data_IF_849953717250
#
_entry.id   IF_849953717250
#
_cell.length_a   1.000
_cell.length_b   1.000
_cell.length_c   1.000
_cell.angle_alpha   90.00
_cell.angle_beta   90.00
_cell.angle_gamma   90.00
#
_symmetry.space_group_name_H-M   'P 1'
#
loop_
_entity.id
_entity.type
_entity.pdbx_description
1 polymer ?
2 branched ?
3 non-polymer ?
#
# COMPACT_ATOMS: atom_id res chain seq x y z
N UNK A 33 12.83 -10.44 -8.42
CA UNK A 33 11.63 -10.24 -7.61
C UNK A 33 11.28 -11.52 -6.86
N UNK A 34 11.41 -11.47 -5.53
CA UNK A 34 11.10 -12.66 -4.72
C UNK A 34 9.64 -13.07 -4.87
N UNK A 35 9.42 -14.38 -4.76
CA UNK A 35 8.09 -14.95 -4.96
C UNK A 35 7.72 -15.78 -3.74
N UNK A 36 6.57 -15.45 -3.12
CA UNK A 36 6.16 -16.13 -1.92
C UNK A 36 5.45 -17.44 -2.24
N UNK A 37 5.93 -18.52 -1.63
CA UNK A 37 5.32 -19.83 -1.77
C UNK A 37 5.23 -20.47 -0.38
N UNK A 38 4.15 -21.23 -0.14
CA UNK A 38 3.87 -21.82 1.16
C UNK A 38 4.35 -23.27 1.17
N UNK A 39 5.37 -23.55 1.98
CA UNK A 39 5.87 -24.91 2.18
C UNK A 39 5.95 -25.20 3.67
N UNK A 40 5.63 -26.44 4.03
CA UNK A 40 5.65 -26.88 5.42
C UNK A 40 4.85 -25.91 6.29
N UNK A 41 3.71 -25.47 5.76
CA UNK A 41 2.82 -24.51 6.43
C UNK A 41 3.48 -23.16 6.68
N UNK A 42 4.57 -22.87 5.98
CA UNK A 42 5.34 -21.65 6.21
C UNK A 42 5.48 -20.85 4.93
N UNK A 43 5.46 -19.53 5.05
CA UNK A 43 5.70 -18.63 3.93
C UNK A 43 7.19 -18.53 3.64
N UNK A 44 7.57 -18.80 2.40
CA UNK A 44 8.97 -18.85 2.03
C UNK A 44 9.21 -18.04 0.75
N UNK A 45 10.46 -17.63 0.57
CA UNK A 45 10.87 -16.87 -0.60
C UNK A 45 11.83 -17.74 -1.42
N UNK A 46 11.59 -17.79 -2.74
CA UNK A 46 12.41 -18.54 -3.67
C UNK A 46 11.82 -18.52 -5.07
N UNK A 47 12.68 -18.51 -6.09
CA UNK A 47 12.17 -18.59 -7.45
C UNK A 47 13.16 -19.30 -8.36
N UNK A 48 14.44 -18.93 -8.26
CA UNK A 48 15.41 -19.34 -9.27
C UNK A 48 15.69 -20.84 -9.20
N UNK A 49 16.27 -21.31 -8.09
CA UNK A 49 16.64 -22.71 -7.99
C UNK A 49 15.75 -23.61 -7.15
N UNK A 50 14.72 -23.07 -6.54
CA UNK A 50 13.82 -23.91 -5.75
C UNK A 50 12.74 -24.47 -6.66
N UNK A 51 13.11 -25.44 -7.48
CA UNK A 51 12.21 -26.06 -8.40
C UNK A 51 11.60 -27.16 -7.58
N UNK A 52 10.54 -26.85 -6.88
CA UNK A 52 9.93 -27.90 -6.12
C UNK A 52 8.93 -28.42 -7.10
N UNK A 53 9.12 -29.64 -7.54
CA UNK A 53 8.21 -30.25 -8.51
C UNK A 53 6.79 -30.40 -7.99
N UNK A 54 6.66 -30.65 -6.70
CA UNK A 54 5.37 -30.81 -6.05
C UNK A 54 4.49 -29.60 -6.20
N UNK A 55 5.08 -28.40 -6.15
CA UNK A 55 4.33 -27.15 -6.30
C UNK A 55 3.51 -27.16 -7.59
N UNK A 56 2.23 -26.84 -7.46
CA UNK A 56 1.31 -26.84 -8.59
C UNK A 56 0.83 -25.42 -8.84
N UNK A 57 1.04 -24.93 -10.06
CA UNK A 57 0.48 -23.66 -10.54
C UNK A 57 -0.35 -24.02 -11.76
N UNK A 58 -1.64 -24.28 -11.57
CA UNK A 58 -2.51 -24.72 -12.64
C UNK A 58 -3.39 -23.61 -13.19
N UNK A 59 -3.24 -22.38 -12.71
CA UNK A 59 -4.03 -21.26 -13.21
C UNK A 59 -3.37 -19.96 -12.78
N UNK A 60 -3.59 -18.91 -13.58
CA UNK A 60 -3.05 -17.60 -13.24
C UNK A 60 -3.76 -16.97 -12.04
N UNK A 61 -4.90 -17.52 -11.61
CA UNK A 61 -5.59 -16.99 -10.45
C UNK A 61 -4.82 -17.22 -9.16
N UNK A 62 -4.08 -18.32 -9.09
CA UNK A 62 -3.24 -18.57 -7.93
C UNK A 62 -2.13 -17.53 -7.78
N UNK A 63 -1.89 -16.70 -8.80
CA UNK A 63 -0.91 -15.64 -8.69
C UNK A 63 -1.58 -14.36 -8.21
N UNK A 64 -1.04 -13.77 -7.14
CA UNK A 64 -1.61 -12.57 -6.57
C UNK A 64 -0.51 -11.59 -6.20
N UNK A 65 -0.85 -10.31 -6.26
CA UNK A 65 0.02 -9.22 -5.83
C UNK A 65 -0.73 -8.43 -4.76
N UNK A 66 -0.11 -8.28 -3.59
CA UNK A 66 -0.77 -7.70 -2.42
C UNK A 66 -0.03 -6.43 -2.03
N UNK A 67 -0.79 -5.37 -1.79
CA UNK A 67 -0.24 -4.12 -1.28
C UNK A 67 -0.52 -3.95 0.19
N UNK A 68 0.48 -4.21 1.03
CA UNK A 68 0.33 -4.15 2.47
C UNK A 68 0.79 -2.78 2.96
N UNK A 69 0.02 -2.21 3.90
CA UNK A 69 0.36 -0.90 4.43
C UNK A 69 1.52 -0.97 5.40
N UNK A 70 2.30 0.10 5.45
CA UNK A 70 3.35 0.24 6.46
C UNK A 70 2.78 0.37 7.87
N UNK A 71 1.49 0.67 8.01
CA UNK A 71 0.85 0.70 9.32
C UNK A 71 1.01 -0.63 10.03
N UNK A 72 0.89 -1.74 9.29
CA UNK A 72 0.91 -3.06 9.88
C UNK A 72 2.16 -3.39 10.64
N UNK A 73 3.26 -2.65 10.38
CA UNK A 73 4.53 -2.87 11.06
C UNK A 73 4.76 -1.92 12.23
N UNK A 74 3.88 -0.94 12.44
CA UNK A 74 3.93 -0.09 13.60
C UNK A 74 4.51 1.29 13.38
N UNK A 75 4.70 1.72 12.14
CA UNK A 75 5.27 3.04 11.89
C UNK A 75 4.32 4.11 12.42
N UNK A 76 4.89 5.24 12.85
CA UNK A 76 4.07 6.34 13.33
C UNK A 76 3.25 6.92 12.19
N UNK A 77 2.02 7.35 12.51
CA UNK A 77 1.08 7.79 11.49
C UNK A 77 0.69 9.25 11.61
N UNK A 78 1.19 9.97 12.61
CA UNK A 78 0.85 11.38 12.79
C UNK A 78 1.48 12.21 11.68
N UNK A 79 0.77 13.26 11.27
CA UNK A 79 1.22 14.09 10.16
C UNK A 79 2.63 14.62 10.34
N UNK A 80 3.04 15.16 11.50
CA UNK A 80 4.40 15.71 11.61
C UNK A 80 5.52 14.70 11.36
N UNK A 81 5.43 13.52 11.96
CA UNK A 81 6.49 12.52 11.82
C UNK A 81 6.49 11.90 10.44
N UNK A 82 5.31 11.72 9.84
CA UNK A 82 5.21 11.03 8.56
C UNK A 82 5.87 11.85 7.45
N UNK A 83 5.61 13.15 7.41
CA UNK A 83 6.13 14.00 6.33
C UNK A 83 7.65 14.04 6.30
N UNK A 84 8.32 13.60 7.38
CA UNK A 84 9.77 13.53 7.34
C UNK A 84 10.28 12.30 6.59
N UNK A 85 9.39 11.36 6.26
CA UNK A 85 9.74 10.22 5.44
C UNK A 85 9.70 10.52 3.95
N UNK A 86 9.28 11.74 3.57
CA UNK A 86 9.14 12.12 2.17
C UNK A 86 10.12 13.24 1.85
N UNK A 87 10.56 13.25 0.60
CA UNK A 87 11.48 14.28 0.15
C UNK A 87 11.44 14.41 -1.34
N UNK A 88 11.80 15.61 -1.82
CA UNK A 88 11.78 15.90 -3.23
C UNK A 88 13.13 15.57 -3.86
N UNK A 89 13.09 15.08 -5.10
CA UNK A 89 14.29 14.70 -5.83
C UNK A 89 14.01 14.77 -7.32
N UNK A 90 14.97 15.29 -8.08
CA UNK A 90 14.86 15.46 -9.52
C UNK A 90 15.77 14.50 -10.26
N UNK A 91 15.64 14.48 -11.58
CA UNK A 91 16.45 13.64 -12.44
C UNK A 91 16.10 12.16 -12.40
N UNK A 92 15.12 11.76 -11.61
CA UNK A 92 14.69 10.38 -11.48
C UNK A 92 13.26 10.28 -12.01
N UNK A 93 13.00 9.52 -13.07
CA UNK A 93 11.65 9.44 -13.63
C UNK A 93 10.76 8.59 -12.75
N UNK A 94 9.50 8.97 -12.57
CA UNK A 94 8.60 8.19 -11.73
C UNK A 94 8.23 6.85 -12.37
N UNK A 95 7.87 5.89 -11.50
CA UNK A 95 7.49 4.55 -11.93
C UNK A 95 6.28 4.06 -11.17
N UNK A 96 5.40 3.35 -11.86
CA UNK A 96 4.12 2.88 -11.33
C UNK A 96 3.97 1.40 -11.67
N UNK A 97 3.42 0.64 -10.71
CA UNK A 97 3.09 -0.77 -10.90
C UNK A 97 1.69 -0.96 -10.35
N UNK A 98 1.04 -2.04 -10.78
CA UNK A 98 -0.31 -2.37 -10.33
C UNK A 98 -0.27 -3.52 -9.32
N UNK A 99 -1.22 -3.51 -8.40
CA UNK A 99 -1.41 -4.62 -7.48
C UNK A 99 -2.90 -4.93 -7.37
N UNK A 100 -3.21 -6.18 -7.04
CA UNK A 100 -4.58 -6.65 -7.07
C UNK A 100 -5.31 -6.40 -5.75
N UNK A 101 -4.74 -6.87 -4.65
CA UNK A 101 -5.37 -6.78 -3.34
C UNK A 101 -4.61 -5.76 -2.48
N UNK A 102 -5.36 -4.94 -1.76
CA UNK A 102 -4.75 -3.98 -0.85
C UNK A 102 -5.06 -4.25 0.60
N UNK A 103 -4.94 -3.23 1.44
CA UNK A 103 -5.20 -3.38 2.87
C UNK A 103 -5.94 -2.14 3.37
N UNK A 104 -6.97 -2.37 4.19
CA UNK A 104 -7.68 -1.28 4.82
C UNK A 104 -6.75 -0.49 5.72
N UNK A 105 -6.66 0.82 5.48
CA UNK A 105 -5.75 1.68 6.21
C UNK A 105 -6.52 2.61 7.14
N UNK A 106 -6.03 2.73 8.37
CA UNK A 106 -6.60 3.69 9.29
C UNK A 106 -6.17 5.12 8.97
N UNK A 107 -5.02 5.28 8.33
CA UNK A 107 -4.50 6.60 7.98
C UNK A 107 -4.16 6.66 6.51
N UNK A 108 -4.52 7.78 5.89
CA UNK A 108 -4.12 8.10 4.53
C UNK A 108 -3.83 9.59 4.46
N UNK A 109 -3.24 10.00 3.34
CA UNK A 109 -2.77 11.37 3.21
C UNK A 109 -3.11 11.89 1.83
N UNK A 110 -3.38 13.19 1.75
CA UNK A 110 -3.77 13.87 0.51
C UNK A 110 -3.14 15.26 0.56
N UNK A 111 -2.10 15.48 -0.23
CA UNK A 111 -1.30 16.69 -0.15
C UNK A 111 -1.71 17.69 -1.22
N UNK A 112 -1.80 18.96 -0.81
CA UNK A 112 -2.07 20.08 -1.71
C UNK A 112 -1.04 21.17 -1.40
N UNK A 113 0.22 20.86 -1.66
CA UNK A 113 1.35 21.72 -1.27
C UNK A 113 1.75 22.59 -2.45
N UNK A 114 2.01 23.86 -2.16
CA UNK A 114 2.44 24.84 -3.15
C UNK A 114 3.72 25.52 -2.68
N UNK A 115 4.41 26.18 -3.61
CA UNK A 115 5.61 26.94 -3.27
C UNK A 115 5.23 28.35 -2.84
N UNK A 116 6.09 29.02 -2.07
CA UNK A 116 5.72 30.37 -1.59
C UNK A 116 5.44 31.37 -2.70
N UNK A 117 5.95 31.14 -3.91
CA UNK A 117 5.65 32.02 -5.03
C UNK A 117 4.35 31.67 -5.73
N UNK A 118 3.61 30.68 -5.23
CA UNK A 118 2.34 30.31 -5.83
C UNK A 118 2.40 29.18 -6.82
N UNK A 119 3.58 28.62 -7.10
CA UNK A 119 3.71 27.53 -8.05
C UNK A 119 3.49 26.19 -7.34
N UNK A 120 2.62 25.35 -7.91
CA UNK A 120 2.33 24.05 -7.34
C UNK A 120 3.60 23.21 -7.22
N UNK A 121 3.64 22.35 -6.22
CA UNK A 121 4.79 21.47 -6.02
C UNK A 121 4.61 20.08 -6.58
N UNK A 122 3.39 19.55 -6.52
CA UNK A 122 3.08 18.18 -6.91
C UNK A 122 2.39 18.14 -8.26
N UNK A 123 2.69 17.14 -9.08
CA UNK A 123 2.02 17.02 -10.38
C UNK A 123 0.60 16.49 -10.25
N UNK A 124 -0.24 16.90 -11.19
CA UNK A 124 -1.62 16.42 -11.21
C UNK A 124 -1.64 14.92 -11.44
N UNK A 125 -2.70 14.28 -10.94
CA UNK A 125 -2.81 12.83 -11.03
C UNK A 125 -2.98 12.42 -12.49
N UNK A 126 -2.18 11.46 -12.99
CA UNK A 126 -2.33 11.02 -14.37
C UNK A 126 -3.63 10.26 -14.58
N UNK A 127 -3.98 10.07 -15.85
CA UNK A 127 -5.25 9.45 -16.22
C UNK A 127 -5.40 8.09 -15.56
N UNK A 128 -6.48 7.90 -14.82
CA UNK A 128 -6.85 6.63 -14.26
C UNK A 128 -6.33 6.35 -12.87
N UNK A 129 -5.55 7.25 -12.29
CA UNK A 129 -4.97 7.07 -10.95
C UNK A 129 -5.86 7.81 -9.96
N UNK A 130 -6.65 7.06 -9.20
CA UNK A 130 -7.54 7.61 -8.18
C UNK A 130 -6.96 7.36 -6.80
N UNK A 131 -7.67 7.85 -5.80
CA UNK A 131 -7.22 7.73 -4.43
C UNK A 131 -7.31 6.32 -3.91
N UNK A 132 -6.70 6.11 -2.74
CA UNK A 132 -6.78 4.82 -2.09
C UNK A 132 -8.21 4.55 -1.69
N UNK A 133 -8.77 3.38 -2.01
CA UNK A 133 -10.21 3.20 -1.83
C UNK A 133 -10.67 3.14 -0.37
N UNK A 134 -9.85 2.62 0.56
CA UNK A 134 -10.30 2.39 1.94
C UNK A 134 -9.40 3.12 2.92
N UNK A 135 -9.94 4.16 3.58
CA UNK A 135 -9.20 4.94 4.56
C UNK A 135 -10.15 5.36 5.67
N UNK A 136 -9.77 5.04 6.91
CA UNK A 136 -10.57 5.47 8.05
C UNK A 136 -10.44 6.98 8.27
N UNK A 137 -9.20 7.47 8.32
CA UNK A 137 -8.92 8.90 8.48
C UNK A 137 -8.09 9.39 7.31
N UNK A 138 -8.55 10.46 6.67
CA UNK A 138 -7.87 11.08 5.54
C UNK A 138 -7.24 12.38 6.04
N UNK A 139 -5.91 12.42 6.04
CA UNK A 139 -5.17 13.60 6.45
C UNK A 139 -4.90 14.46 5.21
N UNK A 140 -5.76 15.45 5.00
CA UNK A 140 -5.61 16.38 3.88
C UNK A 140 -4.82 17.58 4.37
N UNK A 141 -3.59 17.72 3.89
CA UNK A 141 -2.68 18.78 4.32
C UNK A 141 -2.56 19.81 3.20
N UNK A 142 -2.65 21.07 3.57
CA UNK A 142 -2.46 22.18 2.65
C UNK A 142 -1.41 23.12 3.23
N UNK A 143 -0.55 23.67 2.38
CA UNK A 143 0.43 24.62 2.87
C UNK A 143 1.50 24.92 1.84
N UNK A 144 2.64 25.37 2.35
CA UNK A 144 3.74 25.85 1.52
C UNK A 144 5.04 25.17 1.92
N UNK A 145 5.97 25.12 0.97
CA UNK A 145 7.29 24.57 1.20
C UNK A 145 8.25 24.96 0.09
N UNK A 146 9.55 24.73 0.30
CA UNK A 146 10.52 25.08 -0.75
C UNK A 146 10.43 24.16 -1.96
N UNK A 147 10.17 22.87 -1.74
CA UNK A 147 9.98 21.90 -2.82
C UNK A 147 11.17 21.88 -3.77
N UNK A 148 12.34 21.64 -3.19
CA UNK A 148 13.57 21.55 -3.96
C UNK A 148 13.60 20.26 -4.76
N UNK A 149 12.68 20.10 -5.70
CA UNK A 149 12.61 18.89 -6.50
C UNK A 149 11.32 18.73 -7.27
N UNK A 150 11.39 18.03 -8.41
CA UNK A 150 10.20 17.87 -9.23
C UNK A 150 9.20 16.93 -8.57
N UNK A 151 9.64 15.73 -8.22
CA UNK A 151 8.79 14.74 -7.61
C UNK A 151 9.21 14.51 -6.16
N UNK A 152 8.26 14.04 -5.36
CA UNK A 152 8.50 13.70 -3.96
C UNK A 152 8.43 12.19 -3.80
N UNK A 153 9.53 11.58 -3.39
CA UNK A 153 9.64 10.14 -3.25
C UNK A 153 9.60 9.75 -1.78
N UNK A 154 9.74 8.46 -1.52
CA UNK A 154 9.82 7.92 -0.17
C UNK A 154 11.29 7.73 0.20
N UNK A 155 11.69 8.33 1.32
CA UNK A 155 13.09 8.28 1.76
C UNK A 155 13.52 6.89 2.21
N UNK A 156 12.60 5.95 2.32
CA UNK A 156 12.91 4.60 2.77
C UNK A 156 12.69 3.54 1.70
N UNK A 157 12.25 3.95 0.51
CA UNK A 157 12.06 3.02 -0.59
C UNK A 157 10.67 2.47 -0.74
N UNK A 158 9.78 2.72 0.22
CA UNK A 158 8.42 2.22 0.12
C UNK A 158 7.69 2.90 -1.04
N UNK A 159 6.52 2.37 -1.36
CA UNK A 159 5.67 2.87 -2.43
C UNK A 159 4.57 3.76 -1.89
N UNK A 160 3.91 4.46 -2.80
CA UNK A 160 2.69 5.18 -2.50
C UNK A 160 1.54 4.39 -3.12
N UNK A 161 0.73 3.75 -2.29
CA UNK A 161 -0.35 2.91 -2.78
C UNK A 161 -1.57 3.74 -3.13
N UNK A 162 -2.08 3.54 -4.34
CA UNK A 162 -3.32 4.18 -4.75
C UNK A 162 -4.34 3.11 -5.10
N UNK A 163 -5.33 3.45 -5.92
CA UNK A 163 -6.35 2.51 -6.38
C UNK A 163 -5.76 1.44 -7.27
N UNK A 164 -5.30 0.34 -6.66
CA UNK A 164 -4.70 -0.79 -7.38
C UNK A 164 -3.54 -0.34 -8.27
N UNK A 165 -2.84 0.70 -7.83
CA UNK A 165 -1.65 1.20 -8.50
C UNK A 165 -0.73 1.77 -7.43
N UNK A 166 0.51 1.27 -7.37
CA UNK A 166 1.52 1.78 -6.46
C UNK A 166 2.49 2.64 -7.26
N UNK A 167 2.77 3.84 -6.76
CA UNK A 167 3.69 4.76 -7.42
C UNK A 167 4.82 5.14 -6.47
N UNK A 168 5.93 5.58 -7.07
CA UNK A 168 7.08 6.01 -6.28
C UNK A 168 7.04 7.50 -5.97
N UNK A 169 6.03 8.24 -6.43
CA UNK A 169 5.94 9.66 -6.21
C UNK A 169 4.58 9.98 -5.59
N UNK A 170 4.41 11.23 -5.22
CA UNK A 170 3.18 11.73 -4.63
C UNK A 170 2.49 12.61 -5.67
N UNK A 171 1.20 12.40 -5.87
CA UNK A 171 0.41 13.19 -6.79
C UNK A 171 -0.42 14.22 -6.04
N UNK A 172 -0.64 15.36 -6.68
CA UNK A 172 -1.33 16.47 -6.03
C UNK A 172 -2.79 16.12 -5.79
N UNK A 173 -3.24 16.31 -4.54
CA UNK A 173 -4.64 16.14 -4.23
C UNK A 173 -5.17 14.75 -4.41
N UNK A 174 -4.30 13.74 -4.33
CA UNK A 174 -4.70 12.35 -4.48
C UNK A 174 -4.41 11.60 -3.18
N UNK A 175 -5.46 11.01 -2.60
CA UNK A 175 -5.32 10.27 -1.35
C UNK A 175 -4.49 9.01 -1.58
N UNK A 176 -3.45 8.83 -0.77
CA UNK A 176 -2.54 7.70 -0.90
C UNK A 176 -2.30 7.06 0.45
N UNK A 177 -1.76 5.84 0.40
CA UNK A 177 -1.37 5.09 1.58
C UNK A 177 0.05 4.60 1.37
N UNK A 178 0.90 4.78 2.38
CA UNK A 178 2.27 4.29 2.32
C UNK A 178 2.28 2.78 2.48
N UNK A 179 2.83 2.08 1.50
CA UNK A 179 2.84 0.63 1.56
C UNK A 179 3.87 0.03 0.64
N UNK A 180 3.85 -1.31 0.61
CA UNK A 180 4.76 -2.08 -0.22
C UNK A 180 3.98 -3.26 -0.77
N UNK A 181 4.50 -3.85 -1.84
CA UNK A 181 3.79 -4.89 -2.58
C UNK A 181 4.56 -6.20 -2.47
N UNK A 182 3.84 -7.28 -2.18
CA UNK A 182 4.38 -8.63 -2.16
C UNK A 182 3.82 -9.43 -3.33
N UNK A 183 4.46 -10.58 -3.62
CA UNK A 183 4.02 -11.47 -4.68
C UNK A 183 3.91 -12.89 -4.16
N UNK A 184 2.80 -13.55 -4.52
CA UNK A 184 2.42 -14.82 -3.90
C UNK A 184 1.96 -15.82 -4.95
N UNK A 185 2.15 -17.10 -4.63
CA UNK A 185 1.47 -18.19 -5.30
C UNK A 185 0.53 -18.81 -4.28
N UNK A 186 -0.77 -18.81 -4.59
CA UNK A 186 -1.70 -19.33 -3.60
C UNK A 186 -1.87 -20.83 -3.78
N UNK A 187 -1.97 -21.57 -2.67
CA UNK A 187 -2.28 -22.99 -2.77
C UNK A 187 -3.62 -23.22 -3.46
N UNK A 188 -3.73 -24.35 -4.16
CA UNK A 188 -4.92 -24.65 -4.93
C UNK A 188 -6.15 -24.92 -4.07
N UNK A 189 -5.99 -25.04 -2.75
CA UNK A 189 -7.11 -25.36 -1.88
C UNK A 189 -8.14 -24.23 -1.84
N UNK A 190 -7.73 -23.06 -1.35
CA UNK A 190 -8.61 -21.90 -1.29
C UNK A 190 -7.75 -20.69 -1.65
N UNK A 191 -7.86 -20.22 -2.89
CA UNK A 191 -6.99 -19.17 -3.41
C UNK A 191 -7.67 -17.82 -3.24
N UNK A 192 -7.40 -17.17 -2.11
CA UNK A 192 -7.80 -15.79 -1.88
C UNK A 192 -7.09 -15.19 -0.67
N UNK A 215 -15.04 7.07 6.18
CA UNK A 215 -13.92 7.96 5.94
C UNK A 215 -14.19 9.35 6.49
N UNK A 216 -13.24 9.87 7.26
CA UNK A 216 -13.35 11.20 7.84
C UNK A 216 -12.16 12.05 7.40
N UNK A 217 -12.46 13.22 6.83
CA UNK A 217 -11.42 14.12 6.34
C UNK A 217 -10.94 15.03 7.47
N UNK A 218 -9.63 15.01 7.73
CA UNK A 218 -8.99 15.87 8.72
C UNK A 218 -8.06 16.82 7.97
N UNK A 219 -8.34 18.12 8.10
CA UNK A 219 -7.62 19.16 7.37
C UNK A 219 -6.48 19.72 8.22
N UNK A 220 -5.35 19.99 7.57
CA UNK A 220 -4.19 20.58 8.24
C UNK A 220 -3.69 21.77 7.43
N UNK A 221 -2.89 22.60 8.08
CA UNK A 221 -2.15 23.67 7.43
C UNK A 221 -0.67 23.48 7.70
N UNK A 222 0.16 23.82 6.73
CA UNK A 222 1.59 23.60 6.84
C UNK A 222 2.35 24.81 6.32
N UNK A 223 3.49 25.08 6.96
CA UNK A 223 4.43 26.08 6.48
C UNK A 223 5.81 25.46 6.45
N UNK A 224 6.58 25.81 5.43
CA UNK A 224 7.90 25.22 5.25
C UNK A 224 7.82 23.72 5.12
N UNK A 225 6.93 23.24 4.25
CA UNK A 225 6.76 21.81 4.07
C UNK A 225 8.06 21.18 3.58
N UNK A 226 8.43 20.06 4.20
CA UNK A 226 9.56 19.29 3.71
C UNK A 226 10.91 19.75 4.18
N UNK A 227 10.99 20.41 5.33
CA UNK A 227 12.28 20.83 5.88
C UNK A 227 12.43 20.33 7.32
N UNK A 228 13.47 20.78 8.01
CA UNK A 228 13.63 20.49 9.43
C UNK A 228 12.83 21.44 10.31
N UNK A 229 12.43 22.60 9.78
CA UNK A 229 11.66 23.62 10.49
C UNK A 229 10.31 23.77 9.80
N UNK A 230 9.34 22.93 10.20
CA UNK A 230 7.98 22.99 9.67
C UNK A 230 7.01 23.30 10.80
N UNK A 231 5.92 24.00 10.46
CA UNK A 231 4.88 24.35 11.42
C UNK A 231 3.53 23.88 10.88
N UNK A 232 2.83 23.06 11.66
CA UNK A 232 1.55 22.50 11.27
C UNK A 232 0.43 23.06 12.13
N UNK A 233 -0.76 23.13 11.55
CA UNK A 233 -1.94 23.65 12.25
C UNK A 233 -3.14 22.78 11.93
N UNK A 234 -3.81 22.28 12.96
CA UNK A 234 -5.01 21.47 12.78
C UNK A 234 -6.19 22.39 12.48
N UNK A 235 -6.84 22.18 11.32
CA UNK A 235 -7.90 23.07 10.86
C UNK A 235 -9.24 22.66 11.47
N UNK A 236 -9.72 23.45 12.42
CA UNK A 236 -11.07 23.27 12.93
C UNK A 236 -12.09 23.79 11.92
N UNK A 237 -11.95 25.04 11.52
CA UNK A 237 -12.66 25.61 10.39
C UNK A 237 -11.70 26.52 9.65
N UNK A 238 -12.23 27.39 8.78
CA UNK A 238 -11.38 28.27 8.00
C UNK A 238 -10.66 29.32 8.84
N UNK A 239 -11.03 29.49 10.11
CA UNK A 239 -10.45 30.54 10.94
C UNK A 239 -10.07 30.07 12.34
N UNK A 240 -10.35 28.82 12.69
CA UNK A 240 -9.98 28.27 13.99
C UNK A 240 -8.95 27.16 13.77
N UNK A 241 -7.82 27.27 14.45
CA UNK A 241 -6.71 26.34 14.26
C UNK A 241 -6.11 25.96 15.60
N UNK A 242 -5.55 24.76 15.65
CA UNK A 242 -4.93 24.20 16.85
C UNK A 242 -3.49 23.82 16.52
N UNK A 243 -2.56 24.21 17.38
CA UNK A 243 -1.16 23.87 17.15
C UNK A 243 -0.98 22.36 17.28
N UNK A 244 -0.44 21.75 16.23
CA UNK A 244 -0.34 20.30 16.18
C UNK A 244 0.90 19.82 16.93
N UNK A 245 0.83 18.60 17.44
CA UNK A 245 1.96 17.93 18.07
C UNK A 245 2.05 16.52 17.52
N UNK A 246 3.21 15.88 17.76
CA UNK A 246 3.41 14.51 17.30
C UNK A 246 2.56 13.51 18.07
N UNK A 247 2.11 13.86 19.26
CA UNK A 247 1.36 12.97 20.13
C UNK A 247 -0.15 12.98 19.86
N UNK A 248 -0.63 13.93 19.06
CA UNK A 248 -2.07 14.04 18.82
C UNK A 248 -2.52 12.92 17.88
N UNK A 249 -3.38 12.05 18.38
CA UNK A 249 -3.92 10.96 17.60
C UNK A 249 -5.15 11.43 16.81
N UNK A 250 -5.52 10.70 15.76
CA UNK A 250 -6.73 11.09 15.00
C UNK A 250 -7.98 11.15 15.86
N UNK A 251 -8.21 10.17 16.73
CA UNK A 251 -9.35 10.23 17.63
C UNK A 251 -9.29 11.44 18.55
N UNK A 252 -8.07 11.92 18.83
CA UNK A 252 -7.92 13.10 19.69
C UNK A 252 -8.27 14.38 18.95
N UNK A 253 -7.92 14.46 17.66
CA UNK A 253 -8.24 15.65 16.88
C UNK A 253 -9.74 15.78 16.67
N UNK A 254 -10.44 14.66 16.51
CA UNK A 254 -11.88 14.73 16.28
C UNK A 254 -12.63 15.04 17.57
N UNK A 255 -12.21 14.45 18.69
CA UNK A 255 -12.83 14.78 19.98
C UNK A 255 -12.55 16.23 20.34
N UNK A 256 -11.35 16.72 20.05
CA UNK A 256 -11.04 18.13 20.27
C UNK A 256 -11.90 19.01 19.38
N UNK A 257 -12.14 18.59 18.13
CA UNK A 257 -12.96 19.37 17.21
C UNK A 257 -14.38 19.52 17.74
N UNK A 258 -14.94 18.46 18.32
CA UNK A 258 -16.31 18.52 18.83
C UNK A 258 -16.42 19.50 19.99
N UNK A 259 -15.38 19.60 20.82
CA UNK A 259 -15.45 20.48 21.98
C UNK A 259 -15.27 21.95 21.59
N UNK A 260 -14.39 22.24 20.64
CA UNK A 260 -14.22 23.63 20.21
C UNK A 260 -15.51 24.15 19.57
N UNK A 261 -16.13 23.34 18.71
CA UNK A 261 -17.38 23.74 18.10
C UNK A 261 -18.48 23.91 19.14
N UNK A 262 -18.63 22.93 20.03
CA UNK A 262 -19.76 22.95 20.97
C UNK A 262 -19.58 24.01 22.04
N UNK A 263 -18.37 24.14 22.61
CA UNK A 263 -18.14 25.10 23.67
C UNK A 263 -18.13 26.55 23.19
N UNK A 264 -18.31 26.78 21.90
CA UNK A 264 -18.34 28.13 21.38
C UNK A 264 -16.99 28.83 21.41
N UNK A 265 -15.92 28.09 21.10
CA UNK A 265 -14.56 28.64 21.08
C UNK A 265 -14.06 28.82 19.65
N UNK A 266 -14.95 29.20 18.75
CA UNK A 266 -14.57 29.51 17.38
C UNK A 266 -14.16 30.98 17.28
N UNK A 267 -13.39 31.29 16.24
CA UNK A 267 -12.77 32.59 16.09
C UNK A 267 -13.77 33.60 15.51
N UNK A 268 -13.28 34.81 15.20
CA UNK A 268 -14.11 35.86 14.63
C UNK A 268 -14.34 35.59 13.15
N UNK A 269 -14.94 36.56 12.45
CA UNK A 269 -15.29 36.37 11.05
C UNK A 269 -14.07 36.45 10.13
N UNK A 270 -13.03 37.17 10.53
CA UNK A 270 -11.81 37.27 9.74
C UNK A 270 -10.58 37.06 10.61
N UNK A 271 -10.65 37.49 11.87
CA UNK A 271 -9.56 37.33 12.81
C UNK A 271 -9.14 35.90 13.02
N UNK A 272 -7.87 35.60 12.76
CA UNK A 272 -7.35 34.24 12.85
C UNK A 272 -6.90 33.97 14.28
N UNK A 273 -7.44 32.90 14.88
CA UNK A 273 -7.11 32.51 16.25
C UNK A 273 -6.46 31.14 16.22
N UNK A 274 -5.31 31.02 16.87
CA UNK A 274 -4.53 29.79 16.90
C UNK A 274 -4.41 29.36 18.36
N UNK A 275 -5.16 28.32 18.73
CA UNK A 275 -5.08 27.76 20.08
C UNK A 275 -3.78 26.96 20.24
N UNK A 276 -3.54 26.54 21.48
CA UNK A 276 -2.44 25.63 21.76
C UNK A 276 -2.83 24.71 22.90
N UNK A 277 -2.27 23.50 22.88
CA UNK A 277 -2.53 22.48 23.89
C UNK A 277 -1.26 22.31 24.72
N UNK A 278 -1.39 22.48 26.03
CA UNK A 278 -0.25 22.36 26.93
C UNK A 278 0.18 20.90 27.08
N UNK A 279 1.43 20.66 27.49
CA UNK A 279 1.90 19.27 27.61
C UNK A 279 1.12 18.44 28.62
N UNK A 280 0.52 19.07 29.63
CA UNK A 280 -0.20 18.34 30.67
C UNK A 280 -1.54 17.77 30.19
N UNK A 281 -1.93 17.99 28.94
CA UNK A 281 -3.16 17.43 28.40
C UNK A 281 -2.84 16.07 27.80
N UNK A 282 -3.44 15.02 28.37
CA UNK A 282 -3.14 13.65 27.96
C UNK A 282 -3.83 13.31 26.64
N UNK A 283 -3.14 12.54 25.81
CA UNK A 283 -3.68 12.07 24.52
C UNK A 283 -3.57 10.56 24.39
N UNK A 289 0.00 0.87 19.10
CA UNK A 289 -0.50 0.82 17.73
C UNK A 289 -2.02 1.00 17.71
N UNK A 290 -2.59 1.15 16.51
CA UNK A 290 -4.03 1.40 16.42
C UNK A 290 -4.84 0.12 16.53
N UNK A 291 -4.34 -1.00 16.02
CA UNK A 291 -5.13 -2.23 16.04
C UNK A 291 -5.20 -2.86 17.41
N UNK A 292 -4.33 -2.46 18.34
CA UNK A 292 -4.38 -2.98 19.70
C UNK A 292 -5.07 -2.03 20.67
N UNK A 293 -5.42 -0.83 20.23
CA UNK A 293 -6.11 0.14 21.07
C UNK A 293 -7.37 0.65 20.39
N UNK A 343 14.63 -20.43 1.87
CA UNK A 343 14.77 -19.45 2.93
C UNK A 343 13.40 -19.04 3.47
N UNK A 344 13.24 -19.13 4.79
CA UNK A 344 11.97 -18.85 5.44
C UNK A 344 11.87 -17.36 5.74
N UNK A 345 10.67 -16.80 5.55
CA UNK A 345 10.44 -15.41 5.90
C UNK A 345 10.49 -15.24 7.41
N UNK A 346 11.26 -14.27 7.87
CA UNK A 346 11.37 -13.94 9.28
C UNK A 346 11.00 -12.48 9.44
N UNK A 347 9.86 -12.22 10.09
CA UNK A 347 9.40 -10.85 10.31
C UNK A 347 10.31 -10.18 11.31
N UNK A 348 11.12 -9.23 10.84
CA UNK A 348 12.04 -8.47 11.68
C UNK A 348 11.59 -7.03 11.85
N UNK A 349 10.28 -6.80 11.81
CA UNK A 349 9.70 -5.49 11.93
C UNK A 349 9.37 -5.17 13.38
N UNK A 350 9.14 -3.88 13.71
CA UNK A 350 8.79 -3.52 15.08
C UNK A 350 7.58 -4.28 15.61
N UNK A 351 6.43 -4.10 14.96
CA UNK A 351 5.21 -4.79 15.32
C UNK A 351 4.65 -5.51 14.10
N UNK A 352 3.59 -6.27 14.32
CA UNK A 352 2.87 -6.95 13.24
C UNK A 352 1.39 -7.00 13.58
N UNK A 353 0.57 -6.45 12.70
CA UNK A 353 -0.87 -6.60 12.83
C UNK A 353 -1.26 -7.99 12.32
N UNK A 354 -1.55 -8.94 13.21
CA UNK A 354 -1.67 -10.34 12.77
C UNK A 354 -2.89 -10.63 11.91
N UNK A 355 -3.78 -9.67 11.71
CA UNK A 355 -4.95 -9.87 10.87
C UNK A 355 -4.93 -8.90 9.70
N UNK A 356 -5.41 -9.37 8.54
CA UNK A 356 -5.40 -8.61 7.30
C UNK A 356 -6.84 -8.40 6.83
N UNK A 357 -7.34 -7.18 7.00
CA UNK A 357 -8.62 -6.76 6.46
C UNK A 357 -8.36 -6.18 5.06
N UNK A 358 -8.49 -7.01 4.04
CA UNK A 358 -8.08 -6.66 2.69
C UNK A 358 -9.28 -6.21 1.85
N UNK A 359 -8.95 -5.58 0.72
CA UNK A 359 -9.94 -5.25 -0.30
C UNK A 359 -9.43 -5.74 -1.66
N UNK A 360 -10.36 -6.21 -2.49
CA UNK A 360 -10.03 -6.68 -3.83
C UNK A 360 -11.29 -6.58 -4.67
N UNK A 361 -11.15 -6.89 -5.96
CA UNK A 361 -12.26 -6.86 -6.89
C UNK A 361 -12.56 -8.27 -7.39
N UNK A 362 -13.83 -8.63 -7.42
CA UNK A 362 -14.24 -9.96 -7.82
C UNK A 362 -14.81 -9.94 -9.24
N UNK A 363 -14.81 -11.12 -9.87
CA UNK A 363 -15.32 -11.30 -11.22
C UNK A 363 -15.99 -12.66 -11.27
N UNK A 364 -17.23 -12.69 -11.75
CA UNK A 364 -17.95 -13.94 -11.97
C UNK A 364 -19.17 -13.67 -12.83
N UNK A 365 -19.59 -14.70 -13.55
CA UNK A 365 -20.62 -14.53 -14.56
C UNK A 365 -22.00 -14.16 -14.03
N UNK A 366 -22.31 -14.58 -12.80
CA UNK A 366 -23.64 -14.28 -12.25
C UNK A 366 -23.84 -12.78 -12.08
N UNK A 367 -22.76 -12.06 -11.77
CA UNK A 367 -22.75 -10.61 -11.65
C UNK A 367 -23.84 -9.96 -10.83
N UNK A 368 -24.36 -10.64 -9.83
CA UNK A 368 -25.40 -10.06 -8.97
C UNK A 368 -26.57 -9.47 -9.74
N UNK A 369 -27.15 -10.23 -10.64
CA UNK A 369 -28.28 -9.73 -11.39
C UNK A 369 -28.13 -8.53 -12.28
N UNK A 370 -27.50 -8.72 -13.43
CA UNK A 370 -27.33 -7.70 -14.46
C UNK A 370 -26.63 -6.40 -14.09
N UNK A 371 -25.55 -6.51 -13.33
CA UNK A 371 -24.79 -5.36 -12.92
C UNK A 371 -23.54 -5.17 -13.71
N UNK A 372 -23.23 -6.07 -14.62
CA UNK A 372 -21.99 -5.89 -15.35
C UNK A 372 -22.06 -4.65 -16.18
N UNK A 373 -23.20 -4.45 -16.75
CA UNK A 373 -23.41 -3.31 -17.64
C UNK A 373 -22.90 -2.05 -16.92
N UNK A 374 -21.87 -1.39 -17.46
CA UNK A 374 -21.29 -0.24 -16.75
C UNK A 374 -22.29 0.87 -16.48
N UNK A 375 -23.21 1.09 -17.41
CA UNK A 375 -24.20 2.16 -17.25
C UNK A 375 -25.06 1.94 -16.00
N UNK A 376 -25.29 0.66 -15.62
CA UNK A 376 -26.09 0.34 -14.45
C UNK A 376 -25.29 -0.13 -13.25
N UNK A 377 -24.02 -0.51 -13.45
CA UNK A 377 -23.22 -1.02 -12.37
C UNK A 377 -22.83 0.04 -11.35
N UNK A 378 -21.97 -0.34 -10.42
CA UNK A 378 -21.61 0.57 -9.31
C UNK A 378 -20.69 1.69 -9.79
N UNK A 379 -20.35 2.60 -8.88
CA UNK A 379 -19.42 3.69 -9.16
C UNK A 379 -17.99 3.21 -8.92
N UNK A 380 -17.02 4.12 -8.96
CA UNK A 380 -15.62 3.73 -8.81
C UNK A 380 -15.29 3.23 -7.41
N UNK A 381 -16.22 3.35 -6.46
CA UNK A 381 -15.96 3.02 -5.06
C UNK A 381 -16.62 1.72 -4.62
N UNK A 382 -17.65 1.25 -5.32
CA UNK A 382 -18.40 0.10 -4.88
C UNK A 382 -18.17 -1.13 -5.74
N UNK A 383 -16.94 -1.27 -6.26
CA UNK A 383 -16.58 -2.42 -7.07
C UNK A 383 -15.80 -3.46 -6.28
N UNK A 384 -15.60 -3.25 -4.99
CA UNK A 384 -14.62 -4.01 -4.23
C UNK A 384 -15.26 -5.15 -3.44
N UNK A 385 -14.50 -6.25 -3.32
CA UNK A 385 -14.79 -7.31 -2.39
C UNK A 385 -13.99 -7.07 -1.12
N UNK A 386 -14.47 -7.61 0.00
CA UNK A 386 -13.75 -7.50 1.25
C UNK A 386 -13.66 -8.87 1.91
N UNK A 387 -12.68 -9.00 2.79
CA UNK A 387 -12.49 -10.23 3.56
C UNK A 387 -11.57 -9.97 4.73
N UNK A 388 -11.59 -10.88 5.69
CA UNK A 388 -10.74 -10.81 6.87
C UNK A 388 -9.92 -12.09 6.99
N UNK A 389 -8.60 -11.97 6.83
CA UNK A 389 -7.68 -13.09 6.94
C UNK A 389 -6.99 -13.04 8.30
N UNK A 390 -6.95 -14.18 8.97
CA UNK A 390 -6.26 -14.28 10.25
C UNK A 390 -4.89 -14.90 10.07
N UNK A 391 -4.10 -14.86 11.14
CA UNK A 391 -2.73 -15.34 11.10
C UNK A 391 -2.62 -16.85 11.27
N UNK A 392 -3.50 -17.60 10.62
CA UNK A 392 -3.32 -19.03 10.52
C UNK A 392 -2.06 -19.34 9.71
N UNK A 393 -1.21 -20.22 10.25
CA UNK A 393 0.09 -20.57 9.67
C UNK A 393 1.04 -19.37 9.61
N UNK A 394 0.75 -18.31 10.37
CA UNK A 394 1.62 -17.14 10.40
C UNK A 394 1.83 -16.47 9.06
N UNK A 395 0.81 -16.47 8.21
CA UNK A 395 0.98 -15.91 6.87
C UNK A 395 0.96 -14.39 6.86
N UNK A 396 0.22 -13.77 7.79
CA UNK A 396 0.04 -12.32 7.73
C UNK A 396 1.32 -11.60 8.14
N UNK A 397 1.91 -11.99 9.28
CA UNK A 397 3.17 -11.41 9.67
C UNK A 397 4.26 -11.70 8.65
N UNK A 398 4.29 -12.94 8.14
CA UNK A 398 5.24 -13.27 7.10
C UNK A 398 5.04 -12.41 5.86
N UNK A 399 3.79 -12.23 5.44
CA UNK A 399 3.50 -11.50 4.22
C UNK A 399 3.94 -10.05 4.32
N UNK A 400 3.70 -9.41 5.48
CA UNK A 400 4.18 -8.05 5.67
C UNK A 400 5.69 -7.97 5.51
N UNK A 401 6.39 -9.00 6.00
CA UNK A 401 7.84 -9.03 5.83
C UNK A 401 8.21 -9.27 4.38
N UNK A 402 7.46 -10.14 3.69
CA UNK A 402 7.74 -10.42 2.29
C UNK A 402 7.65 -9.15 1.46
N UNK A 403 6.58 -8.37 1.66
CA UNK A 403 6.43 -7.12 0.92
C UNK A 403 7.55 -6.14 1.21
N UNK A 404 8.07 -6.12 2.45
CA UNK A 404 9.23 -5.30 2.75
C UNK A 404 10.47 -5.83 2.04
N UNK A 405 10.70 -7.15 2.12
CA UNK A 405 11.87 -7.75 1.47
C UNK A 405 11.76 -7.71 -0.05
N UNK A 406 10.55 -7.63 -0.60
CA UNK A 406 10.39 -7.52 -2.05
C UNK A 406 10.76 -6.13 -2.55
N UNK A 407 10.59 -5.09 -1.73
CA UNK A 407 10.66 -3.71 -2.20
C UNK A 407 11.97 -3.42 -2.94
N UNK A 408 13.08 -3.96 -2.45
CA UNK A 408 14.39 -3.61 -3.01
C UNK A 408 14.54 -4.17 -4.43
N UNK A 409 14.12 -5.42 -4.64
CA UNK A 409 14.22 -6.02 -5.97
C UNK A 409 13.19 -5.42 -6.93
N UNK A 410 12.06 -4.92 -6.40
CA UNK A 410 11.02 -4.35 -7.24
C UNK A 410 11.33 -2.92 -7.64
N UNK A 411 12.01 -2.16 -6.77
CA UNK A 411 12.37 -0.79 -7.10
C UNK A 411 13.37 -0.73 -8.24
N UNK A 412 14.35 -1.65 -8.26
CA UNK A 412 15.32 -1.66 -9.34
C UNK A 412 14.71 -2.17 -10.64
N UNK A 413 13.78 -3.11 -10.56
CA UNK A 413 13.10 -3.61 -11.75
C UNK A 413 12.30 -2.51 -12.42
N UNK A 414 11.75 -1.57 -11.64
CA UNK A 414 11.05 -0.44 -12.23
C UNK A 414 12.00 0.66 -12.68
N UNK A 415 13.21 0.71 -12.13
CA UNK A 415 14.20 1.65 -12.64
C UNK A 415 14.65 1.26 -14.04
N UNK A 416 14.87 -0.04 -14.27
CA UNK A 416 15.43 -0.51 -15.53
C UNK A 416 14.41 -0.49 -16.67
N UNK A 417 13.12 -0.53 -16.35
CA UNK A 417 12.22 -0.57 -17.51
C UNK A 417 11.83 0.84 -17.93
N UNK A 418 11.75 1.12 -19.24
CA UNK A 418 11.21 2.40 -19.70
C UNK A 418 9.69 2.45 -19.75
N UNK A 419 9.00 1.53 -19.08
CA UNK A 419 7.54 1.49 -19.07
C UNK A 419 7.01 2.28 -17.89
N UNK A 420 6.03 3.16 -18.16
CA UNK A 420 5.52 4.02 -17.11
C UNK A 420 4.73 3.22 -16.08
N UNK A 421 3.83 2.35 -16.52
CA UNK A 421 3.03 1.51 -15.64
C UNK A 421 3.21 0.06 -16.06
N UNK A 422 3.74 -0.76 -15.15
CA UNK A 422 4.06 -2.15 -15.45
C UNK A 422 2.91 -3.05 -14.98
N UNK A 423 2.37 -3.84 -15.91
CA UNK A 423 1.29 -4.77 -15.59
C UNK A 423 1.67 -6.22 -15.78
N UNK A 424 2.90 -6.51 -16.22
CA UNK A 424 3.25 -7.84 -16.71
C UNK A 424 4.10 -8.64 -15.73
N UNK A 425 4.17 -8.23 -14.46
CA UNK A 425 5.03 -8.94 -13.52
C UNK A 425 4.47 -10.32 -13.21
N UNK A 426 3.15 -10.43 -13.08
CA UNK A 426 2.54 -11.72 -12.75
C UNK A 426 2.58 -12.67 -13.94
N UNK A 427 2.33 -12.16 -15.15
CA UNK A 427 2.48 -13.00 -16.33
C UNK A 427 3.91 -13.48 -16.48
N UNK A 428 4.88 -12.61 -16.23
CA UNK A 428 6.29 -12.99 -16.35
C UNK A 428 6.67 -14.07 -15.35
N UNK A 429 5.99 -14.11 -14.21
CA UNK A 429 6.21 -15.18 -13.24
C UNK A 429 5.76 -16.52 -13.82
N UNK A 430 4.52 -16.60 -14.30
CA UNK A 430 3.99 -17.87 -14.81
C UNK A 430 4.79 -18.36 -16.01
N UNK A 431 5.32 -17.45 -16.82
CA UNK A 431 6.17 -17.86 -17.93
C UNK A 431 7.46 -18.47 -17.41
N UNK A 432 8.11 -17.78 -16.47
CA UNK A 432 9.33 -18.32 -15.88
C UNK A 432 9.06 -19.66 -15.21
N UNK A 433 7.88 -19.80 -14.58
CA UNK A 433 7.55 -21.05 -13.89
C UNK A 433 7.50 -22.22 -14.85
N UNK A 434 7.00 -22.00 -16.06
CA UNK A 434 6.94 -23.06 -17.06
C UNK A 434 8.28 -23.31 -17.72
N UNK A 435 9.09 -22.25 -17.86
CA UNK A 435 10.38 -22.39 -18.51
C UNK A 435 11.39 -23.10 -17.63
N UNK A 436 11.24 -23.02 -16.31
CA UNK A 436 12.22 -23.64 -15.43
C UNK A 436 12.17 -25.17 -15.53
N UNK A 437 10.96 -25.72 -15.64
CA UNK A 437 10.77 -27.17 -15.65
C UNK A 437 10.56 -27.76 -17.05
N UNK A 438 9.85 -27.05 -17.92
CA UNK A 438 9.59 -27.51 -19.27
C UNK A 438 10.40 -26.78 -20.33
N UNK A 439 11.21 -25.80 -19.95
CA UNK A 439 12.02 -25.05 -20.90
C UNK A 439 13.14 -25.84 -21.53
N UNK A 440 13.48 -27.02 -20.99
CA UNK A 440 14.49 -27.87 -21.57
C UNK A 440 13.98 -29.29 -21.76
N UNK A 441 14.88 -30.15 -22.22
CA UNK A 441 14.55 -31.56 -22.40
C UNK A 441 14.28 -32.20 -21.05
N UNK A 442 13.10 -32.79 -20.90
CA UNK A 442 12.69 -33.41 -19.65
C UNK A 442 13.26 -34.82 -19.60
N UNK A 443 14.27 -35.04 -18.74
CA UNK A 443 14.87 -36.35 -18.56
C UNK A 443 14.10 -37.07 -17.45
N UNK A 444 13.27 -38.05 -17.85
CA UNK A 444 12.45 -38.77 -16.89
C UNK A 444 13.31 -39.41 -15.82
N UNK A 445 12.86 -39.33 -14.57
CA UNK A 445 13.53 -39.77 -13.36
C UNK A 445 14.70 -38.86 -12.98
N UNK A 446 14.96 -37.80 -13.74
CA UNK A 446 15.97 -36.83 -13.38
C UNK A 446 15.45 -35.83 -12.37
N UNK A 447 16.35 -35.11 -11.69
CA UNK A 447 15.88 -34.17 -10.67
C UNK A 447 15.12 -32.98 -11.24
N UNK A 448 15.34 -32.62 -12.50
CA UNK A 448 14.80 -31.41 -13.11
C UNK A 448 13.61 -31.70 -14.03
N UNK A 449 13.04 -32.89 -13.97
CA UNK A 449 11.94 -33.30 -14.84
C UNK A 449 10.79 -33.77 -13.98
N UNK A 450 9.72 -32.96 -13.90
CA UNK A 450 8.60 -33.29 -13.06
C UNK A 450 7.61 -34.08 -13.83
N UNK A 451 7.97 -35.30 -14.10
CA UNK A 451 7.18 -36.28 -14.80
C UNK A 451 7.20 -37.52 -13.97
N UNK A 452 6.05 -38.10 -13.66
CA UNK A 452 6.04 -39.30 -12.85
C UNK A 452 5.53 -40.50 -13.61
N UNK A 453 6.32 -41.55 -13.67
CA UNK A 453 5.95 -42.74 -14.41
C UNK A 453 5.61 -43.93 -13.56
N UNK A 454 5.44 -43.76 -12.27
CA UNK A 454 5.18 -44.92 -11.41
C UNK A 454 3.91 -45.70 -11.74
N UNK A 455 2.87 -45.02 -12.20
CA UNK A 455 1.66 -45.72 -12.57
C UNK A 455 1.89 -46.70 -13.73
N UNK A 456 2.70 -46.30 -14.69
CA UNK A 456 2.97 -47.14 -15.84
C UNK A 456 3.70 -48.45 -15.61
N UNK A 457 4.65 -48.45 -14.65
CA UNK A 457 5.48 -49.63 -14.35
C UNK A 457 4.63 -50.88 -14.25
N UNK A 458 3.57 -50.79 -13.44
CA UNK A 458 2.78 -51.95 -13.06
C UNK A 458 2.25 -52.68 -14.29
N UNK A 459 1.95 -51.94 -15.36
CA UNK A 459 1.48 -52.57 -16.58
C UNK A 459 2.59 -53.35 -17.27
N UNK A 460 3.84 -52.90 -17.12
CA UNK A 460 4.94 -53.61 -17.77
C UNK A 460 5.19 -54.96 -17.10
N UNK A 461 5.09 -55.00 -15.77
CA UNK A 461 5.35 -56.22 -15.02
C UNK A 461 4.46 -57.38 -15.45
X LIG B 1 11.51 -2.53 5.92
X LIG B 1 11.20 -1.02 5.75
X LIG B 1 12.45 -0.17 6.02
X LIG B 1 13.08 -0.56 7.36
X LIG B 1 13.28 -2.08 7.44
X LIG B 1 13.80 -2.53 8.78
X LIG B 1 11.05 -0.82 3.22
X LIG B 1 12.44 -1.39 3.06
X LIG B 1 10.56 -0.69 4.48
X LIG B 1 12.09 1.20 6.00
X LIG B 1 14.36 0.05 7.50
X LIG B 1 12.04 -2.77 7.21
X LIG B 1 15.18 -2.22 8.93
X LIG B 1 10.38 -0.48 2.26
X LIG B 2 14.39 1.40 8.01
X LIG B 2 14.97 1.47 9.45
X LIG B 2 15.19 2.92 9.87
X LIG B 2 16.04 3.65 8.85
X LIG B 2 15.38 3.55 7.47
X LIG B 2 16.21 4.18 6.38
X LIG B 2 12.87 1.11 10.72
X LIG B 2 12.18 0.23 11.72
X LIG B 2 14.13 0.76 10.40
X LIG B 2 15.84 2.94 11.15
X LIG B 2 16.20 5.03 9.22
X LIG B 2 15.22 2.18 7.13
X LIG B 2 16.03 3.52 5.14
X LIG B 2 12.30 2.07 10.21
X LIG C 1 -15.63 19.26 13.22
X LIG C 1 -15.58 18.46 11.93
X LIG C 1 -16.45 19.11 10.87
X LIG C 1 -17.87 19.31 11.40
X LIG C 1 -17.83 20.04 12.74
X LIG C 1 -19.20 20.16 13.38
X LIG C 1 -13.56 17.17 11.41
X LIG C 1 -12.15 17.22 10.91
X LIG C 1 -14.21 18.34 11.45
X LIG C 1 -16.49 18.29 9.71
X LIG C 1 -18.64 20.07 10.47
X LIG C 1 -16.98 19.35 13.66
X LIG C 1 -19.28 19.34 14.54
X LIG C 1 -14.09 16.12 11.74
#
# INVERSE_FOLDING_TARGET
MGVTGILQLPRDRFKRTSFFLWVIILFQRTFSIPLGVIHNSALQVSDVDKLVCRDKLSSTNQLRSVGLNLEGNGVATDVPSVTKRWGFRSGVPPKVVNYEAGEWAENCYNLEIKKPDGSECLPAAPDGIRGFPRCRYVHKVSGTGPCAGDFAFHKEGAFFLYDRLASTVIYRGTTFAEGVVAFLILPQAKKDFFSSHPLREPVNATEDPSSGYYSTTIRYQATGFGTNETEYLFEVDNLTYVQLESRFTPQFLLQLNETIYASGKRSNTTGKLIWKVNPEIDTTIGEWAFWETKKNLTRKIRSEELSFTAVSNSASSGKLGLITNTIAGVAGLITGGRRTRREVIVNAQPKCNPNLHYWTTQDEGAAIGLAWIPYFGPAAEGIYTEGLMHNQDGLICGLRQLANETTQALQLFLRATPELRTFSILNRFAIDFLLQRWGGTCHILGPDCCIEPHDWTKNITDKIDQIIHDFVDKTLPDQGDNDNWWTGHHHHHH
NAG C1 C2 C3 C4 C5 C6 C7 C8 N2 O3 O4 O5 O6 O7
NAG C1 C2 C3 C4 C5 C6 C7 C8 N2 O3 O4 O5 O6 O7
NAG C1 C2 C3 C4 C5 C6 C7 C8 N2 O3 O4 O5 O6 O7
#
